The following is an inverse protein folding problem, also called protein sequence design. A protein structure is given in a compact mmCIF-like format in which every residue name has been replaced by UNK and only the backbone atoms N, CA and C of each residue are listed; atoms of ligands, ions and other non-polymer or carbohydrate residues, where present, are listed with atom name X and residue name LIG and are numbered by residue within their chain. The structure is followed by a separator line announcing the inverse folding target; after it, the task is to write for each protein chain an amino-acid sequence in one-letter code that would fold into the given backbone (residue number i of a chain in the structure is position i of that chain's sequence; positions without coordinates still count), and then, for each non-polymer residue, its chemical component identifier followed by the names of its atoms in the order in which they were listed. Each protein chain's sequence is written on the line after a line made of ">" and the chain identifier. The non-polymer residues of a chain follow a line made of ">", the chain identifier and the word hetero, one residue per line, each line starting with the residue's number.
data_IF_475884602351
#
_entry.id   IF_475884602351
#
_cell.length_a   1.000
_cell.length_b   1.000
_cell.length_c   1.000
_cell.angle_alpha   90.00
_cell.angle_beta   90.00
_cell.angle_gamma   90.00
#
_symmetry.space_group_name_H-M   'P 1'
#
loop_
_entity.id
_entity.type
_entity.pdbx_description
1 polymer ?
#
# COMPACT_ATOMS: atom_id res chain seq x y z
N UNK A 1 -60.81 48.10 18.09
CA UNK A 1 -61.91 47.02 18.92
C UNK A 1 -61.90 46.20 17.83
N UNK A 2 -61.27 45.12 17.95
CA UNK A 2 -61.30 44.22 17.27
C UNK A 2 -61.65 42.89 18.62
N UNK A 3 -62.24 41.66 17.99
CA UNK A 3 -62.87 41.06 19.18
C UNK A 3 -62.20 39.60 19.45
N UNK A 4 -60.89 39.19 21.03
CA UNK A 4 -60.51 38.20 21.58
C UNK A 4 -61.30 37.10 21.63
N UNK A 5 -61.35 36.01 20.92
CA UNK A 5 -62.01 35.08 21.19
C UNK A 5 -61.68 34.06 22.20
N UNK A 6 -61.37 34.30 23.39
CA UNK A 6 -61.43 33.13 24.30
C UNK A 6 -62.32 31.90 24.60
N UNK A 7 -62.35 30.80 23.36
CA UNK A 7 -62.65 29.33 23.65
C UNK A 7 -61.90 28.24 23.64
N UNK A 8 -62.10 27.74 25.20
CA UNK A 8 -61.16 26.51 25.56
C UNK A 8 -62.59 25.69 25.30
N UNK A 9 -62.80 24.30 24.59
CA UNK A 9 -63.94 23.60 24.93
C UNK A 9 -62.73 22.39 24.77
N UNK A 10 -63.12 21.27 26.00
CA UNK A 10 -63.41 19.53 25.90
C UNK A 10 -62.52 18.99 24.94
N UNK A 11 -61.28 18.32 25.72
CA UNK A 11 -61.43 17.24 25.83
C UNK A 11 -61.61 16.45 24.81
N UNK A 12 -60.91 15.61 24.13
CA UNK A 12 -60.75 14.36 23.37
C UNK A 12 -59.37 13.96 24.35
N UNK A 13 -60.08 12.39 23.99
CA UNK A 13 -59.11 10.94 24.39
C UNK A 13 -57.58 11.61 23.59
N UNK A 14 -56.41 11.84 23.82
CA UNK A 14 -55.36 11.00 23.16
C UNK A 14 -55.19 9.66 23.28
N UNK A 15 -56.14 9.07 22.43
CA UNK A 15 -55.45 7.57 21.46
C UNK A 15 -54.00 7.68 21.64
N UNK A 16 -53.13 6.95 21.76
CA UNK A 16 -51.98 6.99 21.93
C UNK A 16 -51.58 7.17 19.93
N UNK A 17 -51.14 7.97 19.17
CA UNK A 17 -51.46 8.11 18.19
C UNK A 17 -50.10 6.90 17.72
N UNK A 18 -50.56 6.09 16.81
CA UNK A 18 -49.35 5.83 15.29
C UNK A 18 -48.62 6.85 15.11
N UNK A 19 -47.61 6.64 14.71
CA UNK A 19 -46.92 7.22 13.11
C UNK A 19 -46.17 8.80 13.53
N UNK A 20 -44.53 8.67 13.47
CA UNK A 20 -44.29 10.20 12.92
C UNK A 20 -42.50 9.93 12.73
N UNK A 21 -42.25 9.68 11.99
CA UNK A 21 -40.86 10.26 11.52
C UNK A 21 -39.30 10.67 12.28
N UNK A 22 -38.22 10.44 12.69
CA UNK A 22 -37.32 10.77 11.97
C UNK A 22 -36.24 9.82 10.59
N UNK A 23 -36.37 9.86 9.64
CA UNK A 23 -35.58 10.40 8.82
C UNK A 23 -34.33 11.16 8.80
N UNK A 24 -33.39 10.26 9.23
CA UNK A 24 -32.08 10.12 9.32
C UNK A 24 -31.80 9.91 7.95
N UNK A 25 -31.71 10.93 6.55
CA UNK A 25 -31.08 11.49 6.11
C UNK A 25 -29.23 12.12 6.61
N UNK A 26 -28.51 10.62 6.08
CA UNK A 26 -26.92 11.01 6.67
C UNK A 26 -25.83 10.14 6.18
N UNK A 27 -25.18 10.49 5.11
CA UNK A 27 -23.83 10.27 5.10
C UNK A 27 -23.39 8.38 4.45
N UNK A 28 -23.11 8.68 3.36
CA UNK A 28 -22.23 7.31 3.47
C UNK A 28 -21.79 6.61 4.16
N UNK A 29 -21.80 5.20 4.35
CA UNK A 29 -21.51 4.72 5.87
C UNK A 29 -20.45 4.95 6.48
N UNK A 30 -19.91 5.82 7.35
CA UNK A 30 -19.01 6.14 8.00
C UNK A 30 -18.49 4.48 8.72
N UNK A 31 -19.47 4.13 9.15
CA UNK A 31 -19.38 2.39 9.85
C UNK A 31 -18.98 1.73 9.43
N UNK A 32 -18.61 1.63 7.74
CA UNK A 32 -18.05 0.49 6.67
C UNK A 32 -16.86 1.16 6.75
N UNK A 33 -16.11 2.43 6.47
CA UNK A 33 -15.04 2.87 6.62
C UNK A 33 -14.30 2.59 7.71
N UNK A 34 -14.72 2.98 8.57
CA UNK A 34 -14.17 2.30 9.88
C UNK A 34 -14.37 1.12 10.05
N UNK A 35 -15.29 0.20 10.16
CA UNK A 35 -14.81 -1.40 9.79
C UNK A 35 -13.63 -1.39 8.76
N UNK A 36 -13.44 -1.11 7.78
CA UNK A 36 -12.62 -1.59 6.78
C UNK A 36 -10.94 -1.21 7.47
N UNK A 37 -10.80 0.28 7.81
CA UNK A 37 -10.22 0.50 9.33
C UNK A 37 -9.44 -0.24 9.60
N UNK A 38 -10.63 -0.85 10.57
CA UNK A 38 -9.63 -2.21 11.94
C UNK A 38 -9.69 -2.90 11.07
N UNK A 39 -10.12 -3.52 9.91
CA UNK A 39 -9.70 -4.61 9.43
C UNK A 39 -7.89 -4.74 8.76
N UNK A 40 -7.53 -3.32 8.03
CA UNK A 40 -6.16 -2.87 7.71
C UNK A 40 -5.10 -2.76 8.80
N UNK A 41 -5.69 -2.25 9.84
CA UNK A 41 -4.94 -1.99 11.29
C UNK A 41 -4.58 -3.86 11.47
N UNK A 42 -5.52 -4.34 11.86
CA UNK A 42 -5.01 -5.91 12.12
C UNK A 42 -4.37 -6.55 11.33
N UNK A 43 -4.46 -6.07 9.83
CA UNK A 43 -3.38 -6.72 9.05
C UNK A 43 -2.32 -6.09 9.09
N UNK A 44 -1.89 -5.44 9.64
CA UNK A 44 -0.73 -4.50 10.00
C UNK A 44 0.03 -5.36 11.37
N UNK A 45 -1.05 -5.93 12.23
CA UNK A 45 -0.27 -6.80 13.23
C UNK A 45 0.01 -8.09 13.09
N UNK A 46 -0.72 -8.67 11.96
CA UNK A 46 -0.36 -9.53 11.11
C UNK A 46 1.30 -10.09 10.56
N UNK A 47 1.25 -8.59 9.90
CA UNK A 47 2.66 -8.58 9.32
C UNK A 47 3.84 -8.61 10.11
N UNK A 48 3.58 -7.80 11.12
CA UNK A 48 4.22 -8.06 12.66
C UNK A 48 4.41 -9.62 12.96
N UNK A 49 3.22 -9.78 13.14
CA UNK A 49 3.17 -10.93 13.41
C UNK A 49 4.49 -12.22 12.71
N UNK A 50 3.75 -11.99 11.01
CA UNK A 50 4.82 -12.85 10.80
C UNK A 50 6.26 -12.46 10.43
N UNK A 51 6.89 -11.49 10.53
CA UNK A 51 8.10 -10.92 11.02
C UNK A 51 8.86 -11.95 12.32
N UNK A 52 8.14 -12.40 13.32
CA UNK A 52 8.26 -12.70 14.47
C UNK A 52 8.23 -14.75 14.22
N UNK A 53 7.84 -15.08 13.55
CA UNK A 53 7.74 -16.63 13.03
C UNK A 53 8.88 -16.89 12.19
N UNK A 54 9.51 -18.07 13.04
CA UNK A 54 11.03 -19.01 12.53
C UNK A 54 11.10 -19.47 11.36
N UNK A 55 10.41 -18.57 10.33
CA UNK A 55 10.36 -19.49 8.92
C UNK A 55 11.44 -19.44 8.21
N UNK A 56 11.89 -20.39 7.26
CA UNK A 56 13.20 -19.62 6.00
C UNK A 56 12.70 -18.72 5.48
N UNK A 57 13.78 -17.65 5.07
CA UNK A 57 13.71 -16.38 5.06
C UNK A 57 13.21 -15.81 3.27
N UNK A 58 13.05 -16.85 2.37
CA UNK A 58 12.53 -16.99 1.42
C UNK A 58 11.14 -17.16 1.23
N UNK A 59 10.49 -17.74 2.27
CA UNK A 59 9.21 -18.25 2.59
C UNK A 59 8.49 -17.01 3.31
N UNK A 60 9.07 -16.19 4.39
CA UNK A 60 8.84 -15.21 4.93
C UNK A 60 8.37 -14.71 4.01
N UNK A 61 9.23 -13.64 2.48
CA UNK A 61 9.17 -13.00 1.83
C UNK A 61 7.99 -13.15 1.18
N UNK A 62 7.58 -14.38 0.77
CA UNK A 62 6.37 -14.59 -0.39
C UNK A 62 4.91 -14.56 0.64
N UNK A 63 5.30 -14.91 1.86
CA UNK A 63 4.10 -14.64 2.60
C UNK A 63 3.66 -13.14 2.91
N UNK A 64 4.43 -12.35 3.50
CA UNK A 64 4.73 -10.79 3.44
C UNK A 64 4.49 -10.51 2.47
N UNK A 65 4.68 -10.58 0.90
CA UNK A 65 4.27 -9.88 0.47
C UNK A 65 2.97 -10.19 -0.84
N UNK A 66 2.33 -11.08 -0.56
CA UNK A 66 1.12 -11.71 -0.39
C UNK A 66 -0.06 -11.28 0.21
N UNK A 67 0.16 -11.00 1.34
CA UNK A 67 -0.61 -10.01 2.61
C UNK A 67 -0.84 -8.14 2.16
N UNK A 68 0.58 -8.11 1.78
CA UNK A 68 0.83 -6.64 1.12
C UNK A 68 0.25 -6.18 -0.32
N UNK A 69 -0.31 -7.56 -0.90
CA UNK A 69 -0.53 -7.39 -1.92
C UNK A 69 -2.78 -7.12 -1.64
N UNK A 70 -3.02 -7.91 -0.83
CA UNK A 70 -4.40 -7.87 -0.21
C UNK A 70 -4.50 -6.59 0.35
N UNK A 71 -3.80 -6.29 1.09
CA UNK A 71 -3.77 -4.89 1.34
C UNK A 71 -3.87 -3.66 1.20
N UNK A 72 -2.98 -3.53 -0.63
CA UNK A 72 -3.05 -2.84 -1.28
C UNK A 72 -4.43 -2.70 -2.42
N UNK A 73 -4.98 -4.25 -2.28
CA UNK A 73 -6.22 -4.57 -3.32
C UNK A 73 -7.59 -3.72 -2.47
N UNK A 74 -7.54 -3.90 -1.07
CA UNK A 74 -8.55 -3.56 0.00
C UNK A 74 -8.09 -1.87 0.17
N UNK A 75 -7.34 -0.93 0.20
CA UNK A 75 -7.02 0.43 0.03
C UNK A 75 -7.50 1.15 -0.87
N UNK A 76 -7.27 0.33 -2.08
CA UNK A 76 -7.24 0.62 -3.67
C UNK A 76 -9.06 0.83 -3.67
N UNK A 77 -9.94 -0.65 -3.34
CA UNK A 77 -11.42 -0.17 -3.43
C UNK A 77 -12.06 0.43 -2.36
N UNK A 78 -11.86 0.57 -1.20
CA UNK A 78 -12.24 0.99 -0.36
C UNK A 78 -12.18 2.92 0.05
N UNK A 79 -10.49 2.83 0.38
CA UNK A 79 -10.12 4.06 0.99
C UNK A 79 -10.28 4.89 -0.24
N UNK A 80 -9.83 4.13 -1.53
CA UNK A 80 -10.03 5.55 -3.33
C UNK A 80 -11.42 5.34 -3.75
N UNK A 81 -12.48 4.67 -2.86
CA UNK A 81 -13.57 4.92 -3.77
C UNK A 81 -14.04 4.05 -4.54
N UNK A 82 -13.37 3.66 -5.42
CA UNK A 82 -13.03 3.17 -6.58
C UNK A 82 -14.43 2.41 -7.22
N UNK A 83 -15.01 1.50 -6.51
CA UNK A 83 -16.05 1.17 -6.11
C UNK A 83 -17.42 2.13 -6.14
N UNK A 84 -17.78 2.97 -5.76
CA UNK A 84 -18.66 4.26 -5.72
C UNK A 84 -18.59 5.34 -6.57
N UNK A 85 -17.49 5.44 -7.16
CA UNK A 85 -17.04 6.54 -8.32
C UNK A 85 -17.44 5.95 -9.31
N UNK A 86 -17.81 6.75 -10.50
CA UNK A 86 -17.97 6.47 -12.31
C UNK A 86 -16.57 5.61 -12.31
N UNK A 87 -16.95 4.48 -13.12
CA UNK A 87 -16.41 3.60 -13.88
C UNK A 87 -15.07 3.81 -14.68
N UNK A 88 -14.87 5.28 -15.19
CA UNK A 88 -13.87 5.89 -15.92
C UNK A 88 -12.78 5.66 -14.49
N UNK A 89 -12.23 6.19 -13.22
CA UNK A 89 -11.81 6.30 -12.47
C UNK A 89 -10.71 5.07 -12.28
N UNK A 90 -11.81 4.22 -12.19
CA UNK A 90 -11.35 2.68 -12.10
C UNK A 90 -10.39 1.87 -13.14
N UNK A 91 -11.05 2.50 -14.14
CA UNK A 91 -10.64 1.93 -15.55
C UNK A 91 -8.71 3.06 -16.18
N UNK A 92 -8.95 4.13 -15.25
CA UNK A 92 -7.55 4.82 -15.11
C UNK A 92 -6.63 4.24 -14.17
N UNK A 93 -7.12 4.04 -12.71
CA UNK A 93 -6.00 3.65 -12.14
C UNK A 93 -6.05 2.10 -12.54
N UNK A 94 -6.47 1.36 -13.17
CA UNK A 94 -6.02 0.40 -13.76
C UNK A 94 -4.96 -0.16 -14.74
N UNK A 95 -5.36 1.40 -15.40
CA UNK A 95 -4.35 1.18 -16.49
C UNK A 95 -2.63 1.83 -16.53
N UNK A 96 -3.01 2.52 -14.97
CA UNK A 96 -1.64 3.16 -14.49
C UNK A 96 -0.96 1.76 -14.19
N UNK A 97 -1.77 0.95 -12.89
CA UNK A 97 -0.79 -0.33 -12.65
C UNK A 97 -0.81 -0.92 -13.33
N UNK A 98 -1.15 -0.98 -14.47
CA UNK A 98 -0.69 -1.84 -15.92
C UNK A 98 0.55 -1.26 -16.57
N UNK A 99 0.66 -0.29 -16.68
CA UNK A 99 1.52 0.15 -17.07
C UNK A 99 3.08 0.63 -15.99
N UNK A 100 2.61 0.47 -14.50
CA UNK A 100 3.91 0.78 -13.87
C UNK A 100 4.04 -1.56 -13.71
N UNK A 101 3.30 -2.40 -13.40
CA UNK A 101 3.57 -3.41 -13.91
C UNK A 101 4.68 -3.73 -15.35
N UNK A 102 4.51 -3.09 -16.38
CA UNK A 102 4.57 -2.89 -17.22
C UNK A 102 6.13 -2.27 -17.80
N UNK A 103 6.93 -1.69 -16.95
CA UNK A 103 7.98 -0.64 -16.80
C UNK A 103 8.44 -1.45 -15.45
N UNK A 104 8.02 -2.13 -14.81
CA UNK A 104 8.27 -2.81 -13.56
C UNK A 104 9.33 -4.04 -13.90
N UNK A 105 8.46 -5.04 -15.25
CA UNK A 105 8.78 -5.93 -15.75
C UNK A 105 9.84 -5.82 -16.67
N UNK A 106 10.22 -5.03 -17.52
CA UNK A 106 10.92 -4.17 -18.48
C UNK A 106 12.55 -3.53 -17.63
N UNK A 107 12.33 -2.89 -16.64
CA UNK A 107 13.13 -2.32 -15.89
C UNK A 107 14.31 -3.69 -14.75
N UNK A 108 13.39 -4.16 -14.10
CA UNK A 108 14.13 -5.67 -14.04
C UNK A 108 14.76 -6.17 -14.92
N UNK A 109 14.25 -6.81 -15.76
CA UNK A 109 14.54 -7.94 -16.95
C UNK A 109 16.18 -6.57 -17.17
N UNK A 110 15.76 -5.41 -17.69
CA UNK A 110 16.71 -4.83 -17.95
C UNK A 110 17.86 -5.05 -17.03
N UNK A 111 17.75 -4.50 -15.63
CA UNK A 111 18.72 -4.43 -14.50
C UNK A 111 19.07 -5.77 -14.23
N UNK A 112 19.09 -6.92 -14.74
CA UNK A 112 19.32 -8.17 -14.80
C UNK A 112 20.40 -8.81 -16.10
N UNK A 113 19.95 -7.99 -16.76
CA UNK A 113 20.78 -8.30 -18.16
C UNK A 113 21.79 -7.81 -17.81
N UNK A 114 22.14 -6.38 -17.31
CA UNK A 114 23.02 -5.18 -17.03
C UNK A 114 23.91 -6.30 -15.96
N UNK A 115 23.21 -6.99 -14.94
CA UNK A 115 24.01 -7.75 -14.08
C UNK A 115 25.09 -9.06 -14.30
N UNK A 116 24.31 -9.20 -15.63
CA UNK A 116 24.93 -10.64 -16.38
C UNK A 116 25.90 -10.33 -17.40
N UNK A 117 26.00 -9.08 -17.73
CA UNK A 117 27.52 -8.39 -18.53
C UNK A 117 28.24 -7.98 -17.93
N UNK A 118 28.19 -6.98 -16.62
CA UNK A 118 29.19 -7.11 -15.57
C UNK A 118 29.88 -8.30 -14.57
N UNK A 119 29.18 -9.64 -14.59
CA UNK A 119 29.62 -10.65 -14.42
C UNK A 119 30.21 -11.95 -14.89
N UNK A 120 30.05 -11.63 -16.72
CA UNK A 120 30.38 -12.03 -17.71
C UNK A 120 31.51 -11.49 -18.23
N UNK A 121 31.93 -10.11 -18.01
CA UNK A 121 33.04 -9.22 -18.66
C UNK A 121 33.39 -9.09 -17.48
N UNK A 122 34.56 -9.32 -17.31
CA UNK A 122 35.55 -9.47 -16.05
C UNK A 122 36.35 -8.15 -16.22
N UNK A 123 35.41 -6.82 -16.30
CA UNK A 123 36.17 -5.44 -15.80
C UNK A 123 36.23 -5.17 -14.58
N UNK A 124 37.39 -5.60 -13.83
CA UNK A 124 37.37 -5.21 -12.72
C UNK A 124 37.47 -3.77 -13.34
N UNK A 125 36.51 -2.89 -12.70
CA UNK A 125 36.85 -1.30 -12.28
C UNK A 125 37.38 -1.15 -11.62
N UNK A 126 38.81 -1.94 -11.30
CA UNK A 126 39.23 -1.58 -9.76
C UNK A 126 39.77 -0.21 -10.25
N UNK A 127 39.12 0.92 -9.56
CA UNK A 127 39.58 2.34 -10.06
C UNK A 127 40.91 2.89 -9.40
N UNK A 128 41.88 1.98 -9.77
CA UNK A 128 42.40 2.08 -8.83
C UNK A 128 44.00 1.20 -9.21
N UNK A 129 44.11 0.99 -10.68
CA UNK A 129 45.37 0.24 -10.79
C UNK A 129 45.88 1.22 -12.26
N UNK A 130 46.54 2.51 -12.06
CA UNK A 130 47.13 3.03 -13.43
C UNK A 130 47.18 1.94 -14.63
N UNK A 131 47.24 2.69 -15.55
CA UNK A 131 47.90 1.91 -16.90
C UNK A 131 49.20 1.22 -16.94
N UNK A 132 50.08 1.26 -15.78
CA UNK A 132 50.98 0.88 -15.61
C UNK A 132 51.75 0.02 -14.73
N UNK A 133 50.49 -0.53 -14.16
CA UNK A 133 50.48 -1.60 -13.20
C UNK A 133 50.08 -1.37 -11.92
N UNK A 134 50.67 -0.09 -12.08
CA UNK A 134 51.06 0.63 -10.01
C UNK A 134 49.58 0.94 -9.60
N UNK A 135 49.59 0.64 -8.54
CA UNK A 135 47.73 1.37 -7.31
C UNK A 135 48.18 2.71 -7.67
N UNK A 136 46.94 3.09 -8.04
CA UNK A 136 46.71 5.17 -7.63
C UNK A 136 47.65 5.48 -6.61
N UNK A 137 48.04 6.28 -6.16
CA UNK A 137 48.74 6.37 -5.13
C UNK A 137 48.56 6.75 -3.74
N UNK A 138 46.88 6.72 -3.60
CA UNK A 138 46.17 6.72 -2.20
C UNK A 138 45.59 5.39 -2.23
N UNK A 139 45.80 4.08 -2.78
CA UNK A 139 44.61 3.08 -2.61
C UNK A 139 45.08 2.00 -2.07
N UNK A 140 44.34 0.94 -1.65
CA UNK A 140 44.76 -0.14 -0.57
C UNK A 140 46.14 -0.84 -0.46
N UNK A 141 46.99 -0.98 0.02
CA UNK A 141 47.93 -2.08 -0.42
C UNK A 141 47.30 -3.49 -0.39
N UNK A 142 47.52 -4.27 -0.83
CA UNK A 142 46.96 -6.10 -0.79
C UNK A 142 48.84 -6.16 -0.33
N UNK A 143 49.01 -6.63 0.95
CA UNK A 143 50.07 -6.97 1.10
C UNK A 143 50.71 -8.22 1.29
N UNK A 144 50.98 -8.69 -0.34
CA UNK A 144 51.19 -10.54 -0.69
C UNK A 144 52.15 -10.60 0.12
N UNK A 145 52.64 -11.59 1.18
CA UNK A 145 53.26 -12.27 1.71
C UNK A 145 53.74 -13.45 0.88
N UNK A 146 54.75 -13.20 -0.03
CA UNK A 146 55.34 -14.59 -0.64
C UNK A 146 56.16 -15.05 0.50
N UNK A 147 56.50 -16.01 0.67
CA UNK A 147 57.65 -16.46 1.01
C UNK A 147 57.87 -17.91 0.43
N UNK A 148 59.24 -17.74 -0.59
CA UNK A 148 59.36 -19.14 -1.29
C UNK A 148 60.90 -19.80 0.08
N UNK A 149 60.27 -21.14 0.43
CA UNK A 149 62.02 -22.02 -0.29
C UNK A 149 61.44 -23.06 -0.40
#
# INVERSE_FOLDING_TARGET
>A
MFKNQNHFTSKSNSENNSGSNNGGHGLLPVKLYLAIFTVLFIMIFVNVGISFLPIPSIWKLVVILSVALIQSVLVAVFFMELIHEDKFYSFVFGSAVLFMILFFAITLTELSGRDFFHKNEGIKIMREVDQNGNFAPGGPKLEQKHEKK
#
